data_IF_285384812980
#
_entry.id   IF_285384812980
#
_cell.length_a   1.000
_cell.length_b   1.000
_cell.length_c   1.000
_cell.angle_alpha   90.00
_cell.angle_beta   90.00
_cell.angle_gamma   90.00
#
_symmetry.space_group_name_H-M   'P 1'
#
loop_
_entity.id
_entity.type
_entity.pdbx_description
1 polymer ?
#
# COMPACT_ATOMS: atom_id res chain seq x y z
N UNK A 1 11.13 48.91 -54.11
CA UNK A 1 9.99 48.95 -52.76
C UNK A 1 9.21 47.70 -52.21
N UNK A 2 9.34 46.64 -53.01
CA UNK A 2 8.23 45.52 -52.43
C UNK A 2 9.07 44.93 -51.50
N UNK A 3 10.42 44.56 -51.77
CA UNK A 3 11.18 43.70 -51.33
C UNK A 3 11.34 44.51 -49.61
N UNK A 4 11.14 45.44 -49.82
CA UNK A 4 11.51 46.62 -48.05
C UNK A 4 10.59 45.92 -47.07
N UNK A 5 9.29 45.70 -47.60
CA UNK A 5 8.01 45.69 -46.90
C UNK A 5 8.00 44.35 -46.41
N UNK A 6 8.58 43.37 -47.29
CA UNK A 6 8.79 41.31 -46.86
C UNK A 6 9.71 41.55 -45.56
N UNK A 7 10.96 42.02 -45.93
CA UNK A 7 11.98 42.04 -44.50
C UNK A 7 11.96 42.65 -43.19
N UNK A 8 11.00 43.83 -43.40
CA UNK A 8 10.29 44.25 -42.03
C UNK A 8 9.31 43.67 -41.66
N UNK A 9 8.29 43.32 -42.18
CA UNK A 9 7.62 42.13 -41.55
C UNK A 9 7.98 40.96 -41.24
N UNK A 10 9.00 40.25 -41.71
CA UNK A 10 9.80 38.68 -40.83
C UNK A 10 10.33 39.44 -39.76
N UNK A 11 11.34 40.89 -39.67
CA UNK A 11 12.42 41.29 -38.62
C UNK A 11 10.64 41.72 -36.93
N UNK A 12 9.84 42.13 -37.95
CA UNK A 12 8.71 42.33 -36.46
C UNK A 12 7.84 41.10 -36.09
N UNK A 13 7.81 40.04 -37.12
CA UNK A 13 7.25 38.59 -36.76
C UNK A 13 8.52 37.78 -35.79
N UNK A 14 9.30 37.73 -36.18
CA UNK A 14 10.88 37.72 -35.33
C UNK A 14 10.66 38.46 -33.78
N UNK A 15 10.65 39.24 -33.84
CA UNK A 15 10.70 40.09 -32.37
C UNK A 15 9.61 39.99 -31.57
N UNK A 16 8.23 39.66 -32.25
CA UNK A 16 7.13 39.42 -31.39
C UNK A 16 7.15 38.03 -31.42
N UNK A 17 7.88 37.10 -31.97
CA UNK A 17 8.04 35.59 -31.49
C UNK A 17 9.17 35.61 -30.28
N UNK A 18 10.02 36.23 -30.65
CA UNK A 18 10.96 36.43 -29.17
C UNK A 18 10.49 36.95 -27.82
N UNK A 19 9.75 37.85 -28.06
CA UNK A 19 8.78 38.50 -26.95
C UNK A 19 8.07 37.17 -26.39
N UNK A 20 7.21 36.63 -26.67
CA UNK A 20 6.55 35.78 -26.53
C UNK A 20 7.06 34.52 -25.85
N UNK A 21 8.39 34.15 -26.17
CA UNK A 21 9.39 33.53 -26.06
C UNK A 21 9.72 33.95 -24.51
N UNK A 22 10.15 34.83 -23.97
CA UNK A 22 10.77 35.31 -23.21
C UNK A 22 9.21 35.63 -22.04
N UNK A 23 8.53 35.95 -22.43
CA UNK A 23 7.08 35.99 -22.07
C UNK A 23 6.65 34.95 -21.25
N UNK A 24 6.90 33.38 -22.16
CA UNK A 24 6.55 32.25 -21.73
C UNK A 24 7.71 31.47 -21.16
N UNK A 25 8.42 31.78 -21.31
CA UNK A 25 9.80 31.09 -20.27
C UNK A 25 9.89 31.98 -19.00
N UNK A 26 9.38 33.14 -18.72
CA UNK A 26 9.43 33.75 -17.00
C UNK A 26 8.26 33.30 -16.64
N UNK A 27 7.15 32.37 -16.85
CA UNK A 27 6.35 31.73 -16.28
C UNK A 27 6.57 30.32 -15.98
N UNK A 28 7.72 29.72 -16.24
CA UNK A 28 8.16 28.33 -16.21
C UNK A 28 8.73 28.57 -14.22
N UNK A 29 9.17 29.01 -13.94
CA UNK A 29 9.82 29.26 -12.35
C UNK A 29 9.01 29.54 -11.49
N UNK A 30 8.07 28.68 -11.58
CA UNK A 30 7.72 28.98 -9.58
C UNK A 30 8.20 27.76 -9.19
N UNK A 31 8.51 28.15 -8.16
CA UNK A 31 9.17 27.28 -6.90
C UNK A 31 8.36 26.23 -6.55
N UNK A 32 8.17 25.10 -6.42
CA UNK A 32 7.53 24.34 -5.83
C UNK A 32 6.34 24.72 -4.40
N UNK A 33 5.22 25.33 -4.72
CA UNK A 33 4.54 25.43 -3.61
C UNK A 33 5.20 24.93 -2.35
N UNK A 34 5.46 25.66 -0.93
CA UNK A 34 5.74 25.35 0.06
C UNK A 34 4.28 24.80 0.58
N UNK A 35 3.78 23.50 1.57
CA UNK A 35 2.59 23.01 2.02
C UNK A 35 2.72 23.56 3.15
N UNK A 36 1.50 25.17 3.14
CA UNK A 36 1.27 25.66 4.58
C UNK A 36 0.86 25.17 5.45
N UNK A 37 1.22 24.42 6.71
CA UNK A 37 0.88 23.86 7.86
C UNK A 37 -0.06 25.00 8.65
N UNK A 38 -1.24 24.37 8.62
CA UNK A 38 -2.68 24.66 9.23
C UNK A 38 -2.16 25.12 10.81
N UNK A 39 -1.85 26.40 11.51
CA UNK A 39 -0.86 25.99 12.62
C UNK A 39 -1.81 27.67 13.66
N UNK A 40 -3.03 26.68 13.94
CA UNK A 40 -3.73 27.06 15.01
C UNK A 40 -3.33 27.26 16.28
N UNK A 41 -2.56 28.45 16.52
CA UNK A 41 -1.81 28.87 17.80
C UNK A 41 -2.46 29.82 18.74
N UNK A 42 -3.54 29.79 19.33
CA UNK A 42 -3.70 31.20 20.45
C UNK A 42 -2.58 32.08 20.99
N UNK A 43 -2.90 33.29 21.25
CA UNK A 43 -2.07 34.00 21.49
C UNK A 43 -0.91 33.74 22.79
N UNK A 44 0.74 34.89 22.99
CA UNK A 44 0.96 34.62 24.01
C UNK A 44 0.61 35.16 25.31
N UNK A 45 0.26 35.68 26.66
CA UNK A 45 0.98 36.13 27.41
C UNK A 45 1.76 36.33 27.38
N UNK A 46 2.58 37.46 28.30
CA UNK A 46 3.64 38.34 28.09
C UNK A 46 4.18 37.79 29.49
N UNK A 47 5.76 37.80 29.71
CA UNK A 47 6.17 37.68 30.86
C UNK A 47 7.61 38.26 30.72
N UNK A 48 8.63 39.02 31.03
CA UNK A 48 10.14 39.37 31.45
C UNK A 48 10.61 38.55 32.20
N UNK A 49 11.94 38.08 31.81
CA UNK A 49 12.94 37.22 32.89
C UNK A 49 14.13 36.70 32.46
N UNK A 50 15.00 37.74 32.39
CA UNK A 50 16.46 37.46 32.87
C UNK A 50 17.03 36.36 32.42
N UNK A 51 18.41 36.64 31.65
CA UNK A 51 19.72 35.83 31.25
C UNK A 51 20.67 36.02 32.38
N UNK A 52 20.68 34.30 32.50
CA UNK A 52 22.07 34.02 33.43
C UNK A 52 22.56 32.65 32.58
N UNK A 53 23.83 33.27 32.21
CA UNK A 53 24.88 32.31 31.76
C UNK A 53 25.81 32.12 33.09
N UNK A 54 25.64 30.43 32.67
CA UNK A 54 26.92 29.86 33.97
C UNK A 54 27.97 28.90 32.67
N UNK A 55 29.30 29.29 32.99
CA UNK A 55 30.50 28.49 32.62
C UNK A 55 30.92 27.31 32.49
N UNK A 56 31.69 26.54 31.57
CA UNK A 56 32.63 25.37 31.69
C UNK A 56 32.76 24.78 33.00
N UNK A 57 32.35 23.51 33.22
CA UNK A 57 33.27 22.65 34.45
C UNK A 57 33.50 21.35 33.90
N UNK A 58 34.89 21.05 33.57
CA UNK A 58 35.95 20.09 33.62
C UNK A 58 35.36 18.86 34.27
N UNK A 59 36.09 17.67 33.41
CA UNK A 59 36.15 16.18 33.72
C UNK A 59 36.96 15.76 34.87
N UNK A 60 36.89 14.64 35.24
CA UNK A 60 37.87 14.17 36.01
C UNK A 60 37.44 12.32 35.36
N UNK A 61 38.75 11.95 35.17
CA UNK A 61 40.20 10.89 35.22
C UNK A 61 39.60 9.36 35.87
N UNK A 62 39.89 8.78 34.92
CA UNK A 62 39.66 7.14 35.46
C UNK A 62 40.34 6.79 36.48
N UNK A 63 39.81 5.68 37.38
CA UNK A 63 39.97 4.61 38.39
C UNK A 63 40.02 3.40 37.57
N UNK A 64 41.50 2.09 37.85
CA UNK A 64 41.41 1.28 37.68
C UNK A 64 41.36 0.21 38.86
N UNK A 65 40.82 -0.57 38.92
CA UNK A 65 40.72 -1.87 40.00
C UNK A 65 39.96 -2.88 38.74
N UNK A 66 40.77 -4.26 38.56
CA UNK A 66 41.29 -5.22 38.92
C UNK A 66 40.34 -6.92 39.82
N UNK A 67 40.70 -7.28 38.56
CA UNK A 67 40.64 -8.71 37.97
C UNK A 67 39.99 -9.72 39.44
N UNK A 68 39.25 -10.21 39.64
CA UNK A 68 38.97 -11.52 40.24
C UNK A 68 38.09 -12.78 39.26
N UNK A 69 39.00 -13.81 38.87
CA UNK A 69 38.24 -15.37 38.65
C UNK A 69 38.53 -16.02 39.55
N UNK A 70 37.84 -16.94 39.89
CA UNK A 70 38.16 -18.39 39.43
C UNK A 70 37.29 -19.15 39.08
N UNK A 71 37.94 -20.46 38.48
CA UNK A 71 37.39 -21.46 37.45
C UNK A 71 38.11 -22.52 38.82
N UNK A 72 38.36 -23.81 38.54
CA UNK A 72 36.76 -24.98 38.14
C UNK A 72 36.87 -25.91 38.66
N UNK A 73 36.08 -26.73 39.14
CA UNK A 73 36.28 -27.74 39.48
C UNK A 73 34.66 -29.30 38.20
N UNK A 74 35.45 -29.95 37.70
CA UNK A 74 35.61 -30.77 37.06
C UNK A 74 35.59 -32.43 38.31
N UNK A 75 34.21 -32.85 37.77
CA UNK A 75 34.00 -34.28 38.03
C UNK A 75 33.47 -35.18 37.32
N UNK A 76 34.04 -36.22 36.49
CA UNK A 76 33.69 -37.29 35.92
C UNK A 76 33.24 -38.54 36.62
N UNK A 77 32.42 -38.91 35.47
CA UNK A 77 31.74 -40.59 36.30
C UNK A 77 31.36 -40.98 35.31
N UNK A 78 32.39 -42.12 34.59
CA UNK A 78 32.04 -43.47 34.00
C UNK A 78 31.19 -43.95 34.60
N UNK A 79 30.06 -45.03 33.87
CA UNK A 79 30.05 -46.68 34.11
C UNK A 79 29.28 -46.76 32.73
N UNK A 80 29.72 -48.00 32.70
CA UNK A 80 29.21 -48.78 31.18
C UNK A 80 28.30 -50.01 31.48
N UNK A 81 27.58 -50.49 30.34
CA UNK A 81 27.60 -51.78 29.46
C UNK A 81 25.80 -52.14 29.59
N UNK A 82 25.61 -52.46 28.53
CA UNK A 82 24.87 -53.71 27.97
C UNK A 82 23.57 -53.70 27.89
N UNK A 83 22.37 -54.22 27.08
CA UNK A 83 22.47 -55.37 26.27
C UNK A 83 20.96 -55.58 26.27
N UNK A 84 20.49 -55.98 24.95
CA UNK A 84 19.29 -56.91 25.18
C UNK A 84 18.52 -56.41 24.11
N UNK A 85 18.27 -56.80 22.78
CA UNK A 85 17.69 -57.38 22.18
C UNK A 85 16.51 -58.42 22.30
N UNK A 86 14.95 -57.94 22.56
CA UNK A 86 13.84 -58.90 22.10
C UNK A 86 12.97 -58.69 21.30
N UNK A 87 12.91 -59.10 20.05
CA UNK A 87 12.05 -59.30 19.09
C UNK A 87 10.36 -59.58 19.80
N UNK A 88 9.77 -59.27 19.67
CA UNK A 88 7.97 -59.90 19.65
C UNK A 88 7.29 -59.49 18.27
N UNK A 89 7.48 -60.49 17.53
CA UNK A 89 6.03 -60.26 16.90
C UNK A 89 4.64 -60.68 17.06
N UNK A 90 3.56 -60.05 16.39
CA UNK A 90 2.32 -60.39 16.34
C UNK A 90 1.18 -60.11 17.05
N UNK A 91 -0.04 -59.06 16.70
CA UNK A 91 -1.12 -59.34 16.27
C UNK A 91 -1.80 -58.80 15.68
N UNK A 92 -1.91 -58.89 14.09
CA UNK A 92 -3.20 -58.40 13.68
C UNK A 92 -4.45 -58.53 14.62
N UNK A 93 -5.30 -57.42 15.06
CA UNK A 93 -7.25 -57.62 14.91
C UNK A 93 -7.55 -56.57 14.07
N UNK A 94 -8.33 -56.89 12.88
CA UNK A 94 -9.25 -55.94 12.04
C UNK A 94 -10.69 -55.52 12.94
N UNK A 95 -10.30 -54.48 12.77
CA UNK A 95 -11.52 -53.40 13.07
C UNK A 95 -11.66 -52.69 11.67
N UNK A 96 -13.13 -52.92 11.36
CA UNK A 96 -13.91 -52.59 10.78
C UNK A 96 -14.02 -50.78 10.24
N UNK A 97 -13.78 -50.00 9.30
CA UNK A 97 -13.73 -48.86 8.74
C UNK A 97 -15.18 -47.77 10.01
N UNK A 98 -14.29 -46.80 10.17
CA UNK A 98 -14.61 -45.08 10.41
C UNK A 98 -14.88 -44.55 9.75
N UNK A 99 -15.79 -44.08 8.75
CA UNK A 99 -15.04 -43.24 7.49
C UNK A 99 -14.55 -42.14 8.34
N UNK A 100 -12.90 -41.62 7.68
CA UNK A 100 -12.44 -40.38 8.20
C UNK A 100 -13.65 -39.55 7.72
N UNK A 101 -13.98 -38.59 8.40
CA UNK A 101 -14.82 -37.27 8.16
C UNK A 101 -14.10 -36.65 7.60
N UNK A 102 -14.73 -36.16 6.49
CA UNK A 102 -13.27 -35.27 5.23
C UNK A 102 -13.38 -34.22 5.70
N UNK A 103 -12.21 -33.58 5.44
CA UNK A 103 -11.40 -32.37 6.10
C UNK A 103 -12.63 -31.63 5.74
N UNK A 104 -13.25 -30.60 6.71
CA UNK A 104 -13.77 -29.25 6.05
C UNK A 104 -12.53 -28.57 5.22
N UNK A 105 -13.10 -28.19 4.23
CA UNK A 105 -12.41 -27.54 3.53
C UNK A 105 -12.44 -26.47 3.94
N UNK A 106 -11.14 -25.55 4.17
CA UNK A 106 -10.47 -24.24 4.96
C UNK A 106 -11.05 -23.63 4.11
N UNK A 107 -12.43 -22.52 4.55
CA UNK A 107 -12.81 -21.89 3.39
C UNK A 107 -11.75 -20.81 3.18
N UNK A 108 -11.32 -20.56 1.87
CA UNK A 108 -9.92 -19.95 1.69
C UNK A 108 -10.37 -18.58 1.95
N UNK A 109 -9.89 -17.69 2.85
CA UNK A 109 -10.37 -16.23 3.36
C UNK A 109 -9.17 -15.36 2.18
N UNK A 110 -9.62 -14.46 1.26
CA UNK A 110 -8.74 -13.55 1.13
C UNK A 110 -8.13 -12.66 2.27
N UNK A 111 -7.39 -12.20 2.16
CA UNK A 111 -6.83 -11.12 3.79
C UNK A 111 -6.21 -10.02 3.37
N UNK A 112 -7.31 -8.87 3.39
CA UNK A 112 -6.78 -7.73 3.07
C UNK A 112 -6.26 -6.70 4.32
N UNK A 113 -5.09 -5.76 4.39
CA UNK A 113 -5.05 -4.79 5.56
C UNK A 113 -4.98 -3.47 4.78
N UNK A 114 -5.63 -2.97 5.46
CA UNK A 114 -5.65 -1.27 5.56
C UNK A 114 -5.23 -0.35 6.93
N UNK A 115 -4.21 0.66 7.02
CA UNK A 115 -3.98 1.11 8.02
C UNK A 115 -4.34 3.03 8.10
N UNK A 116 -5.90 3.13 9.32
CA UNK A 116 -6.52 4.35 8.68
C UNK A 116 -6.68 4.94 10.04
N UNK A 117 -5.81 6.89 9.71
CA UNK A 117 -5.54 6.92 11.05
C UNK A 117 -6.13 8.77 10.66
N UNK A 118 -6.60 9.46 11.62
CA UNK A 118 -7.09 10.94 11.33
C UNK A 118 -8.43 11.03 10.65
N UNK A 119 -8.49 11.15 9.55
CA UNK A 119 -9.95 11.57 8.92
C UNK A 119 -10.24 10.29 7.59
N UNK A 120 -9.68 9.39 7.94
CA UNK A 120 -9.80 8.89 7.02
C UNK A 120 -10.73 7.01 6.93
N UNK A 121 -11.83 7.50 8.01
CA UNK A 121 -12.97 6.75 7.91
C UNK A 121 -13.66 6.23 7.20
N UNK A 122 -14.13 7.26 6.45
CA UNK A 122 -15.21 7.30 5.15
C UNK A 122 -14.46 6.85 3.83
N UNK A 123 -13.38 7.19 3.67
CA UNK A 123 -13.02 6.61 2.56
C UNK A 123 -12.16 5.41 2.83
N UNK A 124 -11.79 4.84 4.04
CA UNK A 124 -11.69 3.53 4.32
C UNK A 124 -12.88 2.74 4.04
N UNK A 125 -13.94 3.15 4.00
CA UNK A 125 -15.30 2.55 4.38
C UNK A 125 -15.98 2.34 2.49
N UNK A 126 -15.32 3.07 1.95
CA UNK A 126 -15.67 3.45 0.86
C UNK A 126 -14.77 2.34 -0.17
N UNK A 127 -13.45 1.82 0.29
CA UNK A 127 -12.58 0.99 -0.47
C UNK A 127 -13.06 -0.41 0.20
N UNK A 128 -12.90 -0.76 1.22
CA UNK A 128 -13.88 -1.97 1.64
C UNK A 128 -14.87 -2.12 0.96
N UNK A 129 -15.95 -1.21 0.24
CA UNK A 129 -16.95 -1.25 0.08
C UNK A 129 -16.95 -2.12 -1.71
N UNK A 130 -16.19 -1.10 -2.45
CA UNK A 130 -15.60 -1.36 -3.57
C UNK A 130 -14.73 -3.26 -3.48
N UNK A 131 -14.17 -3.49 -2.68
CA UNK A 131 -13.27 -4.42 -2.43
C UNK A 131 -14.90 -5.61 -2.50
N UNK A 132 -15.89 -5.42 -1.99
CA UNK A 132 -17.27 -6.28 -1.97
C UNK A 132 -17.98 -6.38 -2.83
N UNK A 133 -18.26 -5.36 -3.29
CA UNK A 133 -18.98 -5.50 -4.63
C UNK A 133 -18.37 -5.82 -6.18
N UNK A 134 -17.24 -6.26 -6.22
CA UNK A 134 -17.07 -6.68 -7.28
C UNK A 134 -16.11 -8.26 -6.99
N UNK A 135 -15.97 -8.85 -5.49
CA UNK A 135 -15.34 -9.97 -5.55
C UNK A 135 -15.90 -10.81 -5.58
N UNK A 136 -15.36 -11.95 -5.44
CA UNK A 136 -16.97 -13.34 -5.59
C UNK A 136 -16.41 -14.31 -4.13
N UNK A 137 -15.28 -14.01 -3.60
CA UNK A 137 -14.91 -14.83 -2.75
C UNK A 137 -14.71 -13.96 -1.59
N UNK A 138 -14.60 -14.70 -0.16
CA UNK A 138 -15.32 -14.13 1.08
C UNK A 138 -13.68 -13.39 1.52
N UNK A 139 -13.32 -12.30 2.01
CA UNK A 139 -13.05 -11.36 2.41
C UNK A 139 -12.72 -10.93 3.96
N UNK A 140 -11.67 -11.34 4.46
CA UNK A 140 -11.10 -10.81 5.73
C UNK A 140 -10.50 -9.38 5.97
N UNK A 141 -11.00 -8.41 6.17
CA UNK A 141 -10.32 -7.57 6.43
C UNK A 141 -9.48 -7.24 8.11
N UNK A 142 -8.11 -6.81 7.76
CA UNK A 142 -7.18 -6.46 8.84
C UNK A 142 -7.18 -4.95 8.99
N UNK A 143 -7.90 -4.32 9.95
CA UNK A 143 -8.13 -2.55 10.03
C UNK A 143 -7.34 -2.25 11.47
N UNK A 144 -6.18 -1.67 10.82
CA UNK A 144 -5.04 -1.32 11.64
C UNK A 144 -5.84 0.59 11.81
N UNK A 145 -6.04 0.98 13.36
CA UNK A 145 -6.25 2.32 13.58
C UNK A 145 -6.05 2.87 14.74
N UNK A 146 -6.26 4.03 15.01
CA UNK A 146 -6.39 4.86 16.42
C UNK A 146 -7.51 4.37 17.09
N UNK A 147 -7.20 4.34 18.10
CA UNK A 147 -9.07 4.15 19.68
C UNK A 147 -9.61 4.80 19.09
N UNK A 148 -9.37 5.94 18.80
CA UNK A 148 -11.14 6.31 18.30
C UNK A 148 -11.67 6.23 17.10
N UNK A 149 -10.77 5.90 16.35
CA UNK A 149 -11.58 5.49 15.14
C UNK A 149 -12.18 3.35 15.31
N UNK A 150 -11.54 3.00 16.75
CA UNK A 150 -12.38 1.37 16.55
C UNK A 150 -14.05 1.56 16.21
N UNK A 151 -14.60 2.27 17.08
CA UNK A 151 -16.11 2.44 17.46
C UNK A 151 -16.69 2.53 16.10
N UNK A 152 -15.71 4.18 15.48
CA UNK A 152 -16.79 4.30 14.48
C UNK A 152 -16.58 3.31 13.13
N UNK A 153 -15.51 2.38 13.07
CA UNK A 153 -15.72 1.22 11.90
C UNK A 153 -16.58 0.50 12.43
N UNK A 154 -16.72 -0.30 13.60
CA UNK A 154 -17.27 -1.36 14.07
C UNK A 154 -18.93 -0.85 13.67
N UNK A 155 -19.62 0.66 14.28
CA UNK A 155 -20.49 1.25 13.94
C UNK A 155 -20.74 1.15 12.46
N UNK A 156 -20.06 1.50 11.70
CA UNK A 156 -20.01 1.76 9.63
C UNK A 156 -20.43 0.23 9.73
N UNK A 157 -19.46 -0.30 9.54
CA UNK A 157 -19.79 -1.88 8.95
C UNK A 157 -21.02 -2.94 9.72
N UNK A 158 -21.68 -2.39 10.97
CA UNK A 158 -22.59 -3.43 11.13
C UNK A 158 -24.07 -3.12 10.81
N UNK A 159 -23.58 -1.41 9.90
CA UNK A 159 -25.64 -1.04 9.50
C UNK A 159 -25.03 -1.77 7.70
N UNK A 160 -24.35 -2.46 7.30
CA UNK A 160 -24.36 -2.94 5.60
C UNK A 160 -25.68 -3.84 5.90
N UNK A 161 -26.16 -4.13 4.90
CA UNK A 161 -27.25 -5.34 4.78
C UNK A 161 -26.47 -6.84 4.95
N UNK A 162 -27.66 -7.73 5.31
CA UNK A 162 -27.16 -8.92 6.09
C UNK A 162 -26.51 -9.33 4.54
N UNK A 163 -26.77 -9.55 3.67
CA UNK A 163 -26.33 -10.20 2.38
C UNK A 163 -24.88 -10.15 2.13
N UNK A 164 -24.31 -8.63 2.25
CA UNK A 164 -23.22 -8.34 2.10
C UNK A 164 -22.12 -8.70 3.39
N UNK A 165 -22.62 -8.34 4.44
CA UNK A 165 -21.88 -8.80 6.13
C UNK A 165 -21.66 -10.20 6.10
N UNK A 166 -22.33 -10.95 5.66
CA UNK A 166 -22.00 -12.55 5.43
C UNK A 166 -21.16 -12.95 4.51
N UNK A 167 -20.51 -11.85 3.71
CA UNK A 167 -19.73 -11.99 2.83
C UNK A 167 -18.18 -11.54 3.58
N UNK A 168 -17.93 -10.81 4.32
CA UNK A 168 -16.61 -10.74 4.96
C UNK A 168 -16.75 -11.06 6.07
N UNK A 169 -15.82 -11.26 7.10
CA UNK A 169 -15.54 -11.09 8.35
C UNK A 169 -14.41 -9.77 8.35
N UNK A 170 -14.34 -8.77 9.63
CA UNK A 170 -13.37 -7.98 10.21
C UNK A 170 -12.47 -8.02 11.31
N UNK A 171 -11.27 -7.65 12.13
CA UNK A 171 -10.85 -7.59 12.95
C UNK A 171 -9.94 -5.96 13.04
N UNK A 172 -10.52 -5.16 13.83
CA UNK A 172 -9.94 -4.03 14.47
C UNK A 172 -8.37 -3.96 15.39
N UNK A 173 -7.55 -3.34 14.58
CA UNK A 173 -5.87 -3.51 15.52
C UNK A 173 -5.83 -2.37 16.14
N UNK A 174 -5.02 -1.99 17.07
CA UNK A 174 -4.62 -0.75 17.65
C UNK A 174 -2.87 -0.97 16.51
N UNK A 175 -2.90 0.37 16.65
CA UNK A 175 -1.20 0.81 15.76
C UNK A 175 -0.21 0.45 16.66
N UNK A 176 1.04 -0.16 16.22
CA UNK A 176 1.67 -0.71 17.71
C UNK A 176 3.06 -1.11 16.62
N UNK A 177 3.87 -1.02 17.33
CA UNK A 177 5.50 -1.04 16.41
C UNK A 177 6.01 -1.66 17.56
N UNK A 178 6.94 -2.90 16.90
CA UNK A 178 7.63 -3.89 17.73
C UNK A 178 9.00 -3.40 18.16
N UNK A 179 9.72 -2.53 17.11
CA UNK A 179 10.92 -2.41 17.19
C UNK A 179 11.50 -0.76 16.74
N UNK A 180 12.43 -0.07 17.41
CA UNK A 180 12.61 1.72 17.21
C UNK A 180 11.61 2.39 18.43
N UNK A 181 11.81 3.50 18.85
CA UNK A 181 10.70 4.42 19.02
C UNK A 181 9.31 4.53 18.47
N UNK A 182 8.28 4.49 19.06
CA UNK A 182 7.03 3.95 18.12
C UNK A 182 6.50 5.39 17.74
N UNK A 183 6.97 6.75 18.40
CA UNK A 183 6.60 8.26 18.42
C UNK A 183 7.63 8.35 16.86
N UNK A 184 8.82 7.99 16.69
CA UNK A 184 9.14 8.01 14.98
C UNK A 184 8.56 7.82 14.18
N UNK A 185 8.38 6.05 14.72
CA UNK A 185 7.37 5.43 13.40
C UNK A 185 6.28 5.92 13.08
N UNK A 186 5.54 6.68 13.99
CA UNK A 186 4.11 7.43 13.73
C UNK A 186 4.03 8.57 13.12
N UNK A 187 5.34 9.51 13.10
CA UNK A 187 5.93 10.57 12.62
C UNK A 187 6.89 10.25 11.40
N UNK A 188 7.07 8.90 10.99
CA UNK A 188 7.96 9.21 9.58
C UNK A 188 7.02 9.46 8.33
N UNK A 189 6.16 9.49 8.06
CA UNK A 189 5.41 10.65 7.15
C UNK A 189 4.48 10.68 6.82
N UNK A 190 3.08 10.76 6.69
CA UNK A 190 2.14 10.19 7.02
C UNK A 190 1.55 9.77 8.76
N UNK A 191 0.85 10.00 9.39
CA UNK A 191 0.03 9.47 10.71
C UNK A 191 0.01 8.18 10.65
N UNK A 192 0.19 7.37 10.94
CA UNK A 192 0.15 5.46 11.18
C UNK A 192 0.88 4.92 9.62
N UNK A 193 1.14 5.55 8.60
CA UNK A 193 1.73 4.63 7.23
C UNK A 193 2.87 3.58 7.68
N UNK A 194 3.80 3.82 8.58
CA UNK A 194 5.05 2.92 8.86
C UNK A 194 4.02 1.65 9.55
N UNK A 195 3.00 1.38 10.10
CA UNK A 195 2.39 0.72 10.64
C UNK A 195 2.43 -0.94 9.57
N UNK A 196 2.54 -0.47 7.94
CA UNK A 196 2.48 -1.40 7.31
C UNK A 196 3.84 -2.26 7.06
N UNK A 197 4.91 -1.36 7.72
CA UNK A 197 6.20 -2.57 7.64
C UNK A 197 6.04 -3.84 9.18
N UNK A 198 5.21 -3.26 9.72
CA UNK A 198 4.95 -4.40 10.99
C UNK A 198 3.99 -5.67 10.40
N UNK A 199 2.96 -5.59 9.77
CA UNK A 199 2.12 -6.83 9.60
C UNK A 199 2.68 -8.12 9.26
N UNK A 200 3.96 -8.38 8.69
CA UNK A 200 4.58 -9.75 9.01
C UNK A 200 4.45 -10.45 10.18
N UNK A 201 4.89 -9.19 10.87
CA UNK A 201 5.39 -9.60 12.47
C UNK A 201 4.01 -9.44 13.61
N UNK A 202 3.00 -8.96 12.98
CA UNK A 202 1.49 -8.54 14.00
C UNK A 202 0.99 -9.84 13.31
N UNK A 203 0.75 -9.93 12.38
CA UNK A 203 0.02 -11.18 11.72
C UNK A 203 0.72 -12.80 11.37
N UNK A 204 0.62 -13.18 12.19
CA UNK A 204 1.68 -14.24 12.36
C UNK A 204 0.75 -15.58 12.36
N UNK A 205 -0.56 -15.61 12.06
CA UNK A 205 -0.91 -16.71 11.95
C UNK A 205 -1.87 -16.39 10.27
N UNK A 206 -1.23 -15.39 9.78
CA UNK A 206 -1.95 -14.85 8.28
C UNK A 206 -0.76 -15.00 7.43
N UNK A 207 -1.06 -16.30 6.60
CA UNK A 207 0.17 -16.33 5.61
C UNK A 207 0.16 -15.48 3.94
N UNK A 208 -0.93 -14.78 3.82
CA UNK A 208 -0.84 -14.33 2.68
C UNK A 208 -1.98 -13.26 2.78
N UNK A 209 -1.61 -11.93 2.35
CA UNK A 209 -1.90 -10.67 2.68
C UNK A 209 -1.78 -9.61 1.56
N UNK A 210 -3.54 -9.13 1.15
CA UNK A 210 -3.44 -7.95 0.57
C UNK A 210 -3.02 -6.50 1.70
N UNK A 211 -2.25 -6.03 1.62
CA UNK A 211 -1.81 -4.42 1.95
C UNK A 211 -2.27 -3.38 0.66
N UNK A 212 -3.59 -2.41 1.33
CA UNK A 212 -3.42 -1.60 0.11
C UNK A 212 -4.34 -0.06 1.07
N UNK A 213 -3.49 1.00 0.33
CA UNK A 213 -3.58 2.83 1.47
C UNK A 213 -5.52 2.70 1.48
N UNK A 214 -5.68 3.58 1.98
CA UNK A 214 -6.98 4.43 2.37
C UNK A 214 -7.68 4.80 1.18
N UNK A 215 -7.04 5.25 0.28
CA UNK A 215 -7.03 5.92 -1.45
C UNK A 215 -7.20 5.24 -2.35
N UNK A 216 -7.15 4.10 -2.25
CA UNK A 216 -7.77 2.95 -3.28
C UNK A 216 -9.30 2.43 -3.38
N UNK A 217 -9.29 2.29 -4.15
CA UNK A 217 -10.74 1.87 -4.93
C UNK A 217 -10.31 0.12 -6.06
N UNK A 218 -11.15 -0.83 -5.75
CA UNK A 218 -11.41 -2.05 -6.73
C UNK A 218 -12.19 -1.62 -8.07
N UNK A 219 -11.97 -1.99 -8.62
CA UNK A 219 -12.87 -1.80 -10.17
C UNK A 219 -12.80 -3.12 -11.00
N UNK A 220 -11.98 -3.93 -10.54
CA UNK A 220 -11.84 -5.25 -10.71
C UNK A 220 -11.91 -6.45 -9.92
N UNK A 221 -12.75 -7.67 -9.42
CA UNK A 221 -12.60 -8.77 -8.48
C UNK A 221 -11.44 -8.20 -7.65
N UNK A 222 -11.15 -8.47 -6.51
CA UNK A 222 -10.02 -8.55 -5.50
C UNK A 222 -9.29 -10.42 -5.53
N UNK A 223 -10.10 -10.95 -6.01
CA UNK A 223 -9.81 -12.44 -6.52
C UNK A 223 -8.61 -12.48 -7.37
N UNK A 224 -8.65 -11.42 -8.67
CA UNK A 224 -7.95 -11.59 -9.06
C UNK A 224 -6.15 -11.15 -9.28
N UNK A 225 -5.98 -10.04 -8.32
CA UNK A 225 -4.83 -9.31 -7.69
C UNK A 225 -4.26 -10.55 -6.77
N UNK A 226 -5.29 -11.00 -6.35
CA UNK A 226 -5.03 -12.01 -5.30
C UNK A 226 -4.29 -13.75 -5.63
N UNK A 227 -4.95 -14.04 -7.24
CA UNK A 227 -4.50 -14.86 -7.99
C UNK A 227 -2.96 -15.05 -8.44
N UNK A 228 -2.05 -13.46 -8.20
CA UNK A 228 -0.61 -13.58 -7.96
C UNK A 228 -0.14 -14.27 -7.46
N UNK A 229 -0.45 -13.95 -6.32
CA UNK A 229 0.25 -15.36 -5.21
C UNK A 229 0.42 -17.05 -5.98
N UNK A 230 0.06 -16.98 -7.35
CA UNK A 230 0.38 -18.74 -7.56
C UNK A 230 1.43 -18.03 -8.81
N UNK A 231 1.55 -16.78 -9.07
CA UNK A 231 2.72 -16.76 -10.03
C UNK A 231 3.87 -16.46 -9.02
N UNK A 232 3.52 -16.21 -8.11
CA UNK A 232 5.21 -15.97 -7.67
C UNK A 232 6.60 -17.09 -7.62
N UNK A 233 7.52 -16.73 -8.10
CA UNK A 233 8.29 -18.17 -8.19
C UNK A 233 8.64 -18.18 -6.82
N UNK A 234 10.12 -18.88 -6.42
CA UNK A 234 10.86 -19.54 -5.25
C UNK A 234 11.07 -18.44 -4.59
N UNK A 235 11.30 -17.72 -4.51
CA UNK A 235 12.42 -16.86 -3.85
C UNK A 235 11.53 -15.05 -3.92
N UNK A 236 10.47 -14.84 -4.77
CA UNK A 236 9.07 -13.64 -4.63
C UNK A 236 8.33 -14.06 -3.40
N UNK A 237 8.42 -13.08 -2.86
CA UNK A 237 7.81 -12.73 -1.40
C UNK A 237 6.63 -12.10 -1.05
N UNK A 238 6.83 -10.55 -2.35
CA UNK A 238 6.17 -9.61 -2.72
C UNK A 238 5.75 -9.22 -4.06
N UNK A 239 4.59 -8.63 -4.32
CA UNK A 239 4.47 -7.42 -4.97
C UNK A 239 3.70 -6.67 -5.08
N UNK A 240 4.40 -5.40 -5.78
CA UNK A 240 4.16 -4.11 -6.11
C UNK A 240 4.42 -3.48 -7.34
N UNK A 241 3.41 -2.51 -7.82
CA UNK A 241 3.59 -1.38 -9.48
C UNK A 241 5.02 -0.76 -9.19
N UNK A 242 5.63 -0.18 -10.08
CA UNK A 242 6.50 0.31 -10.77
C UNK A 242 5.77 1.92 -9.75
N UNK A 243 6.42 2.95 -9.37
CA UNK A 243 6.38 4.33 -8.99
C UNK A 243 5.82 5.32 -10.29
N UNK A 244 6.58 4.53 -11.12
CA UNK A 244 6.12 5.13 -12.57
C UNK A 244 6.76 4.73 -13.95
N UNK A 245 5.85 4.32 -15.15
CA UNK A 245 6.12 4.36 -16.16
C UNK A 245 7.23 4.58 -16.75
N UNK A 246 7.43 6.28 -16.75
CA UNK A 246 8.14 7.04 -17.48
C UNK A 246 9.61 7.20 -16.79
N UNK A 247 11.10 7.04 -16.70
CA UNK A 247 11.84 7.46 -15.71
C UNK A 247 12.27 8.62 -15.65
N UNK A 248 12.22 9.05 -16.87
CA UNK A 248 12.51 10.79 -16.70
C UNK A 248 11.75 11.64 -15.99
N UNK A 249 10.26 11.40 -15.76
CA UNK A 249 9.60 12.21 -14.55
C UNK A 249 9.18 11.27 -13.21
N UNK A 250 9.49 10.15 -13.30
CA UNK A 250 9.57 9.12 -12.09
C UNK A 250 10.52 10.36 -11.24
N UNK A 251 9.57 9.94 -10.17
CA UNK A 251 10.27 10.81 -8.59
C UNK A 251 11.75 10.02 -7.96
N UNK A 252 11.75 8.94 -8.12
CA UNK A 252 12.75 8.41 -7.48
C UNK A 252 14.06 8.28 -8.42
N UNK A 253 13.87 8.26 -9.49
CA UNK A 253 14.92 8.14 -10.62
C UNK A 253 15.09 9.98 -10.71
N UNK A 254 14.75 11.16 -10.38
CA UNK A 254 15.26 12.57 -10.46
C UNK A 254 15.60 12.76 -9.09
N UNK A 255 14.94 12.50 -7.63
CA UNK A 255 15.31 12.75 -6.42
C UNK A 255 15.72 12.46 -5.32
N UNK A 256 15.36 10.61 -5.26
CA UNK A 256 15.88 9.86 -4.24
C UNK A 256 16.86 10.21 -3.84
N UNK A 257 17.39 10.12 -2.73
CA UNK A 257 19.35 9.69 -2.26
C UNK A 257 19.44 9.13 -1.71
N UNK A 258 18.60 8.07 -1.76
CA UNK A 258 18.71 6.45 -1.29
C UNK A 258 18.57 5.89 -2.68
N UNK A 259 19.43 4.26 -2.28
CA UNK A 259 19.11 3.13 -2.98
C UNK A 259 17.41 2.93 -3.38
N UNK A 260 17.18 2.28 -4.35
CA UNK A 260 15.98 2.35 -4.91
C UNK A 260 15.27 1.19 -5.66
N UNK A 261 14.69 0.69 -6.01
CA UNK A 261 14.03 -0.57 -6.67
C UNK A 261 14.39 -0.48 -7.96
N UNK A 262 14.93 -1.12 -8.58
CA UNK A 262 14.60 -1.22 -10.36
C UNK A 262 15.12 0.32 -10.95
N UNK A 263 14.22 1.14 -11.60
CA UNK A 263 14.31 2.11 -12.54
C UNK A 263 13.79 3.11 -12.20
N UNK A 264 12.45 3.00 -11.70
CA UNK A 264 11.35 4.09 -11.29
C UNK A 264 11.31 3.98 -9.43
N UNK A 265 11.69 3.24 -9.49
CA UNK A 265 11.44 2.80 -7.73
C UNK A 265 9.86 1.76 -7.60
N UNK A 266 9.22 1.41 -6.57
CA UNK A 266 8.23 1.10 -6.49
C UNK A 266 6.85 1.76 -5.64
N UNK A 267 5.90 1.63 -5.53
CA UNK A 267 4.82 2.35 -5.18
C UNK A 267 4.20 1.59 -3.89
N UNK A 268 3.87 1.60 -2.97
CA UNK A 268 3.74 0.65 -1.77
C UNK A 268 1.86 0.73 -1.05
N UNK A 269 1.69 1.81 -1.89
CA UNK A 269 -0.46 2.05 -2.03
C UNK A 269 -1.05 0.75 -2.06
N UNK A 270 -0.44 -0.54 -2.95
CA UNK A 270 -1.19 -1.57 -3.72
C UNK A 270 0.51 -2.77 -3.21
N UNK A 271 -0.06 -3.39 -2.07
CA UNK A 271 0.82 -4.86 -1.74
C UNK A 271 0.41 -5.57 -1.44
N UNK A 272 0.68 -7.18 -2.40
CA UNK A 272 0.59 -8.42 -2.39
C UNK A 272 2.10 -9.13 -1.51
N UNK A 273 1.63 -9.76 -0.58
CA UNK A 273 2.72 -10.14 0.24
C UNK A 273 2.18 -12.15 0.72
N UNK A 274 3.56 -12.41 0.62
CA UNK A 274 3.47 -13.97 1.12
C UNK A 274 4.25 -13.55 2.75
N UNK A 275 3.59 -13.26 3.46
CA UNK A 275 3.88 -13.08 5.11
C UNK A 275 4.98 -13.92 5.53
N UNK A 276 4.39 -15.37 5.49
CA UNK A 276 5.27 -16.68 5.80
C UNK A 276 6.75 -16.58 4.89
N UNK A 277 6.66 -16.43 3.76
CA UNK A 277 8.29 -16.18 3.37
C UNK A 277 8.95 -14.83 3.99
N UNK A 278 8.08 -13.89 3.96
CA UNK A 278 8.76 -12.84 4.63
C UNK A 278 9.49 -12.61 6.23
N UNK A 279 8.35 -13.88 6.94
CA UNK A 279 9.01 -13.87 8.37
C UNK A 279 10.57 -15.09 8.24
N UNK A 280 10.22 -15.87 7.24
CA UNK A 280 11.37 -16.84 7.03
C UNK A 280 12.21 -16.56 6.10
N UNK A 281 12.80 -15.32 5.32
CA UNK A 281 13.48 -14.54 4.51
C UNK A 281 14.30 -13.97 5.68
N UNK A 282 15.89 -13.99 5.81
CA UNK A 282 16.94 -13.25 5.88
C UNK A 282 17.47 -12.05 4.61
N UNK A 283 17.17 -10.86 4.28
CA UNK A 283 17.60 -10.16 3.89
C UNK A 283 18.96 -9.36 3.68
N UNK A 284 18.99 -10.11 2.60
CA UNK A 284 20.73 -8.74 2.31
C UNK A 284 20.31 -7.33 2.20
N UNK A 285 21.67 -6.48 3.29
CA UNK A 285 21.52 -5.02 3.06
C UNK A 285 23.17 -4.61 3.04
N UNK A 286 23.26 -3.45 3.14
CA UNK A 286 24.78 -3.24 2.76
C UNK A 286 25.10 -2.77 4.71
N UNK A 287 24.52 -3.13 5.55
CA UNK A 287 25.29 -2.65 6.72
C UNK A 287 26.13 -3.44 7.67
N UNK A 288 25.57 -4.92 7.44
CA UNK A 288 26.30 -6.21 7.76
C UNK A 288 26.36 -6.97 6.67
N UNK A 289 27.21 -8.19 6.68
CA UNK A 289 27.59 -9.15 5.84
C UNK A 289 26.76 -10.34 5.89
N UNK A 290 25.99 -10.44 6.81
CA UNK A 290 24.99 -11.18 6.97
C UNK A 290 23.37 -10.63 6.77
N UNK A 291 22.65 -11.69 6.34
CA UNK A 291 21.21 -11.12 5.95
C UNK A 291 20.62 -11.12 7.96
N UNK A 292 19.38 -10.38 7.80
CA UNK A 292 18.86 -9.71 8.57
C UNK A 292 17.36 -10.24 8.28
N UNK A 293 16.31 -10.63 9.55
CA UNK A 293 14.98 -10.86 9.60
C UNK A 293 14.27 -9.62 9.20
N UNK A 294 13.57 -9.60 8.50
CA UNK A 294 12.48 -8.54 8.41
C UNK A 294 12.54 -7.50 9.57
N UNK A 295 12.21 -8.15 11.10
CA UNK A 295 12.27 -7.52 11.93
C UNK A 295 13.59 -6.60 12.53
N UNK A 296 13.87 -7.58 12.41
CA UNK A 296 15.87 -6.86 12.80
C UNK A 296 16.09 -6.13 11.80
N UNK A 297 15.91 -5.74 10.52
CA UNK A 297 16.03 -5.02 9.71
C UNK A 297 15.45 -3.76 9.08
N UNK A 298 14.19 -3.50 10.05
CA UNK A 298 13.69 -2.18 9.82
C UNK A 298 14.21 -0.95 10.58
N UNK A 299 14.44 -0.90 11.79
CA UNK A 299 14.93 -0.41 12.68
C UNK A 299 16.12 0.19 12.09
N UNK A 300 17.58 -0.30 12.27
CA UNK A 300 18.71 -0.26 11.58
C UNK A 300 19.25 0.75 10.45
N UNK A 301 17.88 0.16 9.64
CA UNK A 301 17.43 0.54 7.88
C UNK A 301 17.26 1.93 8.13
N UNK A 302 16.27 2.14 8.95
CA UNK A 302 15.45 3.79 9.23
C UNK A 302 16.40 4.63 9.71
N UNK A 303 17.23 3.83 10.71
CA UNK A 303 18.61 4.85 11.68
C UNK A 303 19.52 5.40 10.40
N UNK A 304 19.64 4.24 9.54
CA UNK A 304 21.11 4.51 8.54
C UNK A 304 20.45 5.97 7.54
N UNK A 305 19.05 5.99 7.09
CA UNK A 305 18.73 6.45 5.49
C UNK A 305 18.02 7.63 6.33
N UNK A 306 17.43 7.77 7.50
CA UNK A 306 16.45 9.02 7.92
C UNK A 306 16.49 9.89 7.30
N UNK A 307 18.21 10.53 7.21
CA UNK A 307 18.36 11.82 6.62
C UNK A 307 17.70 12.10 5.00
N UNK A 308 17.68 10.76 4.52
CA UNK A 308 16.92 10.93 3.04
C UNK A 308 15.14 10.80 2.81
N UNK A 309 14.70 9.77 3.42
CA UNK A 309 13.73 9.60 3.68
C UNK A 309 12.60 10.66 3.27
N UNK A 310 12.04 10.64 2.52
CA UNK A 310 10.95 11.40 1.97
C UNK A 310 9.39 10.95 2.11
N UNK A 311 9.11 9.52 1.78
CA UNK A 311 7.94 8.91 1.45
C UNK A 311 7.90 7.77 2.32
N UNK A 312 8.67 7.85 3.44
CA UNK A 312 8.44 7.21 4.45
C UNK A 312 8.72 6.00 4.43
N UNK A 313 7.92 4.75 4.75
CA UNK A 313 7.75 3.53 4.43
C UNK A 313 8.05 3.01 3.17
N UNK A 314 7.92 3.79 2.49
CA UNK A 314 7.71 3.60 0.84
C UNK A 314 9.28 3.23 0.66
N UNK A 315 10.10 4.50 1.33
CA UNK A 315 11.45 4.17 0.50
C UNK A 315 12.02 3.53 1.43
N UNK A 316 11.82 2.80 2.43
CA UNK A 316 12.38 1.66 2.90
C UNK A 316 12.10 0.64 2.19
N UNK A 317 10.64 0.48 2.16
CA UNK A 317 10.67 -0.87 1.17
C UNK A 317 11.36 -0.90 -0.27
N UNK A 318 11.26 0.34 -0.79
CA UNK A 318 12.64 0.54 -2.12
C UNK A 318 13.24 0.17 -1.73
N UNK A 319 14.44 0.65 -0.60
CA UNK A 319 15.96 0.07 0.04
C UNK A 319 15.25 -1.32 -0.41
N UNK A 320 14.88 -1.97 1.05
CA UNK A 320 15.10 -3.47 1.11
C UNK A 320 14.94 -4.36 -0.02
N UNK A 321 14.22 -3.86 -1.27
CA UNK A 321 14.23 -4.39 -2.56
C UNK A 321 14.78 -4.19 -3.92
N UNK A 322 15.34 -2.92 -3.24
CA UNK A 322 17.46 -2.67 -4.04
C UNK A 322 17.64 -3.92 -3.61
N UNK A 323 18.17 -4.41 -2.57
CA UNK A 323 19.34 -5.42 -2.08
C UNK A 323 18.79 -6.23 -2.10
N UNK A 324 17.03 -6.76 -2.60
CA UNK A 324 16.83 -8.53 -2.69
C UNK A 324 15.77 -8.41 -4.08
N UNK A 325 16.32 -7.79 -5.25
CA UNK A 325 15.36 -7.58 -6.35
C UNK A 325 14.85 -8.85 -6.73
N UNK A 326 15.37 -9.92 -6.28
CA UNK A 326 14.60 -11.14 -6.48
C UNK A 326 13.69 -11.60 -5.57
N UNK A 327 13.10 -10.96 -4.31
CA UNK A 327 11.85 -11.02 -3.63
C UNK A 327 10.81 -10.61 -3.81
N UNK A 328 10.96 -9.79 -4.89
CA UNK A 328 9.68 -8.53 -5.63
C UNK A 328 9.70 -9.28 -6.61
N UNK A 329 8.23 -9.40 -7.07
CA UNK A 329 7.72 -9.82 -7.95
C UNK A 329 6.77 -7.73 -8.71
N UNK A 330 6.77 -7.35 -10.04
CA UNK A 330 6.58 -6.53 -10.50
C UNK A 330 4.99 -6.35 -10.90
N UNK A 331 3.89 -6.00 -10.34
CA UNK A 331 2.90 -5.89 -10.97
C UNK A 331 2.74 -4.93 -12.36
N UNK A 332 1.76 -5.05 -13.22
CA UNK A 332 1.53 -3.87 -13.97
C UNK A 332 1.15 -2.86 -13.55
N UNK A 333 0.99 -1.75 -14.28
CA UNK A 333 0.29 -0.65 -13.70
C UNK A 333 -1.07 -0.29 -13.64
N UNK A 334 -2.06 -1.21 -14.48
CA UNK A 334 -3.42 -1.05 -13.96
C UNK A 334 -4.28 -1.99 -12.36
N UNK A 335 -2.83 -2.00 -11.68
CA UNK A 335 -3.07 -2.95 -10.97
C UNK A 335 -2.82 -1.68 -9.48
N UNK A 336 -2.26 -0.45 -9.65
CA UNK A 336 -2.18 0.70 -8.72
C UNK A 336 -2.09 2.01 -9.87
N UNK A 337 -3.01 1.88 -10.85
CA UNK A 337 -3.19 3.39 -11.52
C UNK A 337 -3.70 4.88 -10.93
N UNK A 338 -2.65 5.50 -10.70
CA UNK A 338 -2.64 6.82 -10.20
C UNK A 338 -3.15 8.34 -11.27
N UNK A 339 -2.92 9.15 -10.80
CA UNK A 339 -3.33 10.34 -11.71
C UNK A 339 -1.97 10.68 -12.14
N UNK A 340 -0.65 10.33 -12.05
CA UNK A 340 0.46 10.30 -12.58
C UNK A 340 0.27 9.45 -14.08
N UNK A 341 -0.57 8.54 -14.07
CA UNK A 341 -0.60 7.74 -15.47
C UNK A 341 -1.72 8.37 -16.52
N UNK A 342 -2.04 9.33 -16.38
CA UNK A 342 -2.95 10.11 -17.30
C UNK A 342 -2.96 12.03 -17.20
N UNK A 343 -1.98 12.14 -16.47
CA UNK A 343 -1.97 13.56 -16.16
C UNK A 343 -0.66 14.20 -16.94
N UNK A 344 -0.07 13.32 -17.36
CA UNK A 344 1.52 13.21 -18.07
C UNK A 344 1.90 12.42 -19.60
N UNK A 345 0.17 12.72 -19.52
CA UNK A 345 0.07 11.68 -21.29
C UNK A 345 -0.37 10.02 -20.63
N UNK A 346 -1.29 9.78 -21.45
CA UNK A 346 -1.44 8.15 -21.38
C UNK A 346 -0.10 7.02 -21.39
N UNK A 347 0.18 6.46 -19.70
CA UNK A 347 1.67 6.27 -19.99
C UNK A 347 1.30 4.30 -19.25
N UNK A 348 0.09 3.90 -18.86
CA UNK A 348 -0.25 2.70 -18.50
C UNK A 348 -0.63 1.93 -19.57
N UNK A 349 -0.10 1.15 -20.25
CA UNK A 349 -0.55 0.32 -21.32
C UNK A 349 -1.43 -0.30 -20.43
N UNK A 350 -1.18 -1.23 -19.92
CA UNK A 350 -2.18 -2.42 -19.36
C UNK A 350 -3.69 -1.54 -19.15
N UNK A 351 -3.97 -0.31 -18.79
CA UNK A 351 -4.96 0.34 -18.64
C UNK A 351 -5.74 0.66 -19.72
N UNK A 352 -4.86 1.01 -20.47
CA UNK A 352 -5.93 1.28 -21.82
C UNK A 352 -6.08 -0.02 -22.60
N UNK A 353 -5.33 -1.21 -22.52
CA UNK A 353 -5.98 -2.42 -22.71
C UNK A 353 -6.78 -2.81 -22.59
N UNK A 354 -6.98 -2.72 -21.12
CA UNK A 354 -7.97 -3.79 -19.94
C UNK A 354 -8.75 -3.03 -19.14
N UNK A 355 -8.07 -1.49 -19.23
CA UNK A 355 -8.65 -0.91 -18.27
C UNK A 355 -8.00 -0.55 -16.51
N UNK A 356 -8.63 0.01 -15.90
CA UNK A 356 -7.71 0.09 -14.63
C UNK A 356 -8.46 -0.86 -13.90
N UNK A 357 -7.55 -1.63 -13.19
CA UNK A 357 -7.92 -3.13 -12.04
C UNK A 357 -8.07 -2.40 -10.70
N UNK A 358 -7.25 -1.44 -10.26
CA UNK A 358 -7.22 -0.67 -9.04
C UNK A 358 -6.68 1.00 -9.26
N UNK A 359 -8.09 1.63 -8.70
CA UNK A 359 -7.52 3.07 -8.79
C UNK A 359 -7.21 3.65 -7.81
N UNK A 360 -5.94 3.97 -7.23
CA UNK A 360 -5.59 4.80 -6.14
C UNK A 360 -5.42 6.08 -6.25
N UNK A 361 -6.32 6.48 -5.54
CA UNK A 361 -6.51 7.97 -5.43
C UNK A 361 -5.75 9.18 -4.76
N UNK A 362 -4.27 8.74 -4.93
CA UNK A 362 -2.85 9.22 -3.96
C UNK A 362 -2.66 10.96 -4.16
N UNK A 363 -2.28 11.33 -3.21
CA UNK A 363 -2.53 13.00 -2.95
C UNK A 363 -3.60 13.27 -3.23
N UNK A 364 -5.02 13.15 -2.69
CA UNK A 364 -6.49 13.38 -2.26
C UNK A 364 -6.92 13.57 -3.64
N UNK A 365 -6.57 12.93 -5.09
CA UNK A 365 -7.28 12.91 -6.11
C UNK A 365 -9.06 12.61 -5.70
N UNK A 366 -9.52 11.96 -4.72
CA UNK A 366 -10.83 11.47 -4.54
C UNK A 366 -11.55 13.02 -3.97
N UNK A 367 -10.85 13.82 -3.26
CA UNK A 367 -11.54 15.27 -2.71
C UNK A 367 -10.85 16.21 -3.49
N UNK A 368 -10.30 16.41 -4.07
CA UNK A 368 -9.37 17.62 -4.83
C UNK A 368 -9.89 17.80 -6.22
N UNK A 369 -11.04 18.62 -6.46
CA UNK A 369 -11.50 19.42 -8.01
C UNK A 369 -10.55 19.18 -9.25
N UNK A 370 -9.25 18.97 -8.90
CA UNK A 370 -7.98 19.11 -9.69
C UNK A 370 -8.06 17.46 -10.23
N UNK A 371 -8.85 16.82 -10.08
CA UNK A 371 -9.07 15.15 -10.47
C UNK A 371 -10.18 15.07 -10.30
N UNK A 372 -11.55 15.55 -11.48
CA UNK A 372 -12.55 15.21 -11.40
C UNK A 372 -12.83 13.76 -11.69
N UNK A 373 -11.94 13.43 -12.59
CA UNK A 373 -12.79 12.12 -12.91
C UNK A 373 -12.09 10.62 -11.88
N UNK A 374 -11.05 11.20 -10.89
CA UNK A 374 -11.05 9.99 -9.41
C UNK A 374 -12.30 10.31 -8.83
N UNK A 375 -12.83 11.42 -8.37
CA UNK A 375 -13.50 11.91 -8.01
C UNK A 375 -14.57 11.29 -8.00
N UNK A 376 -15.13 11.25 -9.66
CA UNK A 376 -16.18 10.60 -10.05
C UNK A 376 -16.53 9.40 -9.80
N UNK A 377 -15.27 8.67 -9.96
CA UNK A 377 -15.62 7.29 -9.41
C UNK A 377 -15.32 7.19 -8.26
N UNK A 378 -14.97 7.69 -7.17
CA UNK A 378 -14.99 7.33 -5.56
C UNK A 378 -16.43 8.07 -5.11
N UNK A 379 -17.16 9.08 -6.06
CA UNK A 379 -18.37 9.60 -5.41
C UNK A 379 -19.40 8.19 -6.17
N UNK A 380 -19.17 8.07 -6.70
CA UNK A 380 -20.31 6.93 -7.52
C UNK A 380 -20.11 5.37 -6.64
N UNK A 381 -19.28 5.34 -6.21
CA UNK A 381 -18.64 3.92 -5.29
C UNK A 381 -19.27 4.04 -3.55
N UNK A 382 -19.34 5.70 -3.75
CA UNK A 382 -19.36 5.93 -2.30
C UNK A 382 -20.69 6.21 -1.75
N UNK A 383 -21.75 6.87 -2.95
CA UNK A 383 -23.00 7.40 -2.76
C UNK A 383 -23.47 5.68 -2.94
N UNK A 384 -23.20 4.85 -4.06
CA UNK A 384 -23.97 3.66 -4.20
C UNK A 384 -24.88 2.97 -3.16
N UNK A 385 -26.23 2.34 -3.20
CA UNK A 385 -26.66 1.47 -1.99
C UNK A 385 -26.39 0.23 -2.25
N UNK A 386 -26.57 -0.66 -1.23
CA UNK A 386 -26.29 -1.81 -1.89
C UNK A 386 -27.29 -2.66 -2.28
N UNK A 387 -28.31 -2.45 -2.17
CA UNK A 387 -29.49 -2.75 -2.65
C UNK A 387 -30.21 -2.80 -4.10
N UNK A 388 -29.68 -1.99 -4.23
CA UNK A 388 -30.13 -1.34 -5.77
C UNK A 388 -29.12 -1.57 -7.20
N UNK A 389 -30.27 -2.02 -8.12
CA UNK A 389 -29.62 -2.18 -9.26
C UNK A 389 -27.76 -1.68 -9.51
N UNK A 390 -27.23 -2.32 -9.74
CA UNK A 390 -25.65 -1.55 -9.85
C UNK A 390 -25.60 -0.53 -11.30
N UNK A 391 -26.19 -1.38 -12.55
CA UNK A 391 -26.36 -0.17 -13.64
C UNK A 391 -27.04 0.88 -13.20
N UNK A 392 -28.39 0.90 -12.68
CA UNK A 392 -28.82 2.17 -12.75
C UNK A 392 -28.49 2.95 -11.91
N UNK A 393 -27.79 2.64 -10.34
CA UNK A 393 -27.24 3.21 -9.56
C UNK A 393 -26.15 3.46 -9.49
N UNK A 394 -24.56 2.72 -10.26
CA UNK A 394 -23.99 3.31 -10.10
C UNK A 394 -23.22 3.56 -11.51
N UNK A 395 -22.88 2.28 -12.66
CA UNK A 395 -22.47 2.55 -13.65
C UNK A 395 -23.18 3.68 -14.91
N UNK A 396 -24.36 4.16 -14.71
CA UNK A 396 -25.43 4.61 -15.42
C UNK A 396 -24.57 6.32 -15.19
N UNK A 397 -24.84 6.21 -14.00
CA UNK A 397 -24.45 8.17 -13.25
C UNK A 397 -23.15 8.08 -13.28
N UNK A 398 -22.17 7.48 -13.06
CA UNK A 398 -20.66 7.21 -13.37
C UNK A 398 -20.40 7.38 -15.03
N UNK A 399 -21.00 6.57 -15.89
CA UNK A 399 -20.71 7.25 -17.18
C UNK A 399 -21.34 9.03 -17.77
N UNK A 400 -22.32 9.09 -16.93
CA UNK A 400 -23.09 10.68 -17.23
C UNK A 400 -21.67 11.45 -16.08
N UNK A 401 -21.12 11.52 -15.20
CA UNK A 401 -20.37 12.34 -14.06
C UNK A 401 -18.89 12.05 -14.98
N UNK A 402 -18.78 11.35 -15.94
CA UNK A 402 -17.42 11.75 -16.53
C UNK A 402 -17.77 12.47 -18.24
N UNK A 403 -18.50 12.83 -18.47
CA UNK A 403 -19.37 13.77 -19.64
C UNK A 403 -18.62 15.27 -18.90
N UNK A 404 -18.98 15.67 -18.11
CA UNK A 404 -18.26 16.94 -16.78
C UNK A 404 -16.82 17.04 -16.58
N UNK A 405 -16.34 16.01 -16.91
CA UNK A 405 -14.62 15.92 -16.62
C UNK A 405 -13.84 15.76 -18.19
N UNK A 406 -14.48 15.93 -19.17
CA UNK A 406 -13.77 15.50 -20.97
C UNK A 406 -12.99 17.00 -20.89
N UNK A 407 -12.89 17.78 -20.21
CA UNK A 407 -11.72 18.97 -19.97
C UNK A 407 -10.97 18.77 -19.83
N UNK A 408 -10.37 17.61 -18.67
CA UNK A 408 -9.61 17.40 -17.77
C UNK A 408 -8.86 16.45 -18.74
N UNK A 409 -7.58 15.91 -18.54
CA UNK A 409 -7.11 15.15 -19.10
C UNK A 409 -6.92 13.65 -18.72
N UNK A 410 -7.46 13.03 -17.28
CA UNK A 410 -8.16 11.79 -17.33
C UNK A 410 -9.22 11.96 -17.70
N UNK A 411 -9.90 12.94 -17.61
CA UNK A 411 -11.65 12.85 -17.89
C UNK A 411 -11.22 12.82 -19.59
N UNK A 412 -10.44 12.77 -20.71
CA UNK A 412 -10.54 12.47 -22.11
C UNK A 412 -10.78 11.12 -22.14
N UNK A 413 -10.20 9.99 -21.17
CA UNK A 413 -10.35 9.02 -21.53
C UNK A 413 -11.11 7.91 -20.48
N UNK A 414 -12.04 8.39 -20.87
CA UNK A 414 -13.32 7.43 -20.10
C UNK A 414 -13.17 5.71 -20.38
N UNK A 415 -12.70 5.35 -21.18
CA UNK A 415 -13.23 3.92 -21.22
C UNK A 415 -11.82 3.42 -20.50
N UNK A 416 -10.62 4.24 -20.01
CA UNK A 416 -9.42 3.69 -18.86
C UNK A 416 -10.55 3.40 -17.89
N UNK A 417 -11.63 4.07 -17.28
CA UNK A 417 -11.88 3.79 -15.84
C UNK A 417 -13.05 2.93 -15.95
N UNK A 418 -13.97 2.80 -17.39
CA UNK A 418 -15.18 2.61 -17.11
C UNK A 418 -15.08 1.11 -17.51
N UNK A 419 -14.11 0.86 -18.76
CA UNK A 419 -14.18 -0.64 -19.16
C UNK A 419 -13.89 -1.62 -18.56
N UNK A 420 -13.37 -1.74 -17.37
CA UNK A 420 -13.28 -2.89 -16.38
C UNK A 420 -14.19 -2.80 -15.10
N UNK A 421 -14.66 -1.19 -14.88
CA UNK A 421 -16.24 -1.98 -14.16
C UNK A 421 -16.90 -2.15 -15.07
N UNK A 422 -17.42 -1.91 -16.03
CA UNK A 422 -18.94 -2.68 -16.84
C UNK A 422 -18.41 -4.24 -17.29
N UNK A 423 -17.59 -4.74 -17.50
CA UNK A 423 -16.85 -5.81 -17.78
C UNK A 423 -17.17 -6.77 -16.33
N UNK A 424 -16.84 -6.10 -15.78
CA UNK A 424 -16.68 -7.00 -14.52
C UNK A 424 -18.36 -6.76 -14.05
N UNK A 425 -18.92 -5.94 -13.53
CA UNK A 425 -20.42 -5.81 -13.83
C UNK A 425 -21.48 -6.65 -14.66
N UNK A 426 -21.06 -7.02 -15.95
CA UNK A 426 -21.89 -7.92 -16.85
C UNK A 426 -21.39 -9.01 -16.48
N UNK A 427 -19.86 -9.26 -15.94
CA UNK A 427 -19.61 -10.44 -15.52
C UNK A 427 -20.50 -11.51 -14.23
N UNK A 428 -20.42 -10.48 -13.19
CA UNK A 428 -21.33 -10.42 -11.89
C UNK A 428 -23.06 -10.79 -12.20
N UNK A 429 -23.33 -10.21 -12.91
CA UNK A 429 -25.54 -9.61 -13.57
C UNK A 429 -25.19 -11.38 -13.87
N UNK A 430 -24.54 -11.65 -14.63
CA UNK A 430 -24.50 -13.33 -15.94
C UNK A 430 -24.84 -14.18 -14.89
N UNK A 431 -23.46 -14.23 -13.60
CA UNK A 431 -24.04 -15.44 -12.92
C UNK A 431 -24.88 -15.52 -11.62
N UNK A 432 -25.45 -14.09 -11.26
CA UNK A 432 -26.80 -13.97 -10.73
C UNK A 432 -27.44 -14.09 -11.04
N UNK A 433 -27.99 -14.24 -12.54
CA UNK A 433 -29.19 -14.08 -13.55
C UNK A 433 -28.65 -16.15 -13.65
N UNK A 434 -27.97 -16.55 -14.15
CA UNK A 434 -27.03 -18.17 -14.33
C UNK A 434 -28.11 -19.07 -13.24
N UNK A 435 -27.35 -18.33 -12.04
CA UNK A 435 -27.49 -19.02 -10.64
C UNK A 435 -29.36 -19.03 -10.44
N UNK A 436 -29.93 -17.76 -10.98
CA UNK A 436 -31.82 -17.73 -10.02
C UNK A 436 -32.60 -18.54 -11.39
N UNK A 437 -31.47 -18.88 -12.52
CA UNK A 437 -32.37 -19.74 -13.58
C UNK A 437 -32.59 -21.27 -13.45
N UNK A 438 -31.25 -21.58 -12.83
CA UNK A 438 -30.75 -23.38 -12.59
C UNK A 438 -31.25 -23.43 -11.46
N UNK A 439 -32.04 -22.98 -10.24
CA UNK A 439 -32.80 -23.11 -9.38
C UNK A 439 -34.54 -22.72 -9.73
N UNK A 440 -34.93 -23.33 -10.14
CA UNK A 440 -36.27 -23.25 -10.42
C UNK A 440 -37.38 -23.59 -8.87
N UNK A 441 -38.28 -22.75 -9.08
CA UNK A 441 -38.84 -22.61 -7.70
C UNK A 441 -39.60 -23.89 -7.43
N UNK A 442 -39.08 -24.34 -5.69
CA UNK A 442 -39.74 -25.38 -5.37
C UNK A 442 -40.88 -24.89 -4.21
#
# INVERSE_FOLDING_TARGET
>A
MKIHCKFVVIVICFGVLLLLYFLVGNAADEPPLKEVANDNSFPPSSGLGKIVSVKLGKKPRLSRISQNQPRPNRREGKVTHRGGFVNAKLRQKNEAGRPVSGSALSEDWMHLAVVACGSRLDETLTLIKSALLFSVKKIKFHIFTEEALASPFQKGLSKWPRHVSSRFQYSVYPITFSVGNAEEWKKLFKPCAAQRLFLPVILKDVDSLLYVDTDVLFLRPLDDIWSFLKEFNSTQLAAMAPEHEIPKIGWYSRFARHPFYGVTGVNSGVMLMNLTRIRSTLFKNNMISTGLSWEDLLHPLYQKYRNHITWGDQDLLNIIFHFNPECLYTFPCQWNYRPDHCMYGSNCKGAEEEGVAILHGNRGAYHDDKQPAFKAVYDAIHDYPFDDNIFQSLFYPLQTKFLDTVNTLCGRIPQVFLKQVEKTMKTLYEQKVIVRVKRPHK
#
